data_IF_556647182002
#
_entry.id   IF_556647182002
#
_cell.length_a   1.000
_cell.length_b   1.000
_cell.length_c   1.000
_cell.angle_alpha   90.00
_cell.angle_beta   90.00
_cell.angle_gamma   90.00
#
_symmetry.space_group_name_H-M   'P 1'
#
loop_
_entity.id
_entity.type
_entity.pdbx_description
1 polymer ?
#
# COMPACT_ATOMS: atom_id res chain seq x y z
N UNK A 1 4.29 -11.15 25.37
CA UNK A 1 4.56 -10.62 24.00
C UNK A 1 3.70 -9.40 23.51
N UNK A 2 4.24 -8.55 22.87
CA UNK A 2 3.62 -7.51 22.47
C UNK A 2 2.40 -7.76 20.99
N UNK A 3 1.19 -6.81 21.26
CA UNK A 3 0.50 -7.38 20.41
C UNK A 3 0.89 -6.62 19.19
N UNK A 4 0.67 -7.16 17.95
CA UNK A 4 1.68 -7.06 16.88
C UNK A 4 0.45 -6.64 15.82
N UNK A 5 0.20 -5.04 15.54
CA UNK A 5 -0.89 -5.05 13.94
C UNK A 5 -0.14 -5.49 12.63
N UNK A 6 -1.14 -6.03 12.01
CA UNK A 6 -0.63 -6.31 10.73
C UNK A 6 -2.03 -5.98 9.75
N UNK A 7 -1.50 -5.05 8.50
CA UNK A 7 -2.54 -4.38 7.76
C UNK A 7 -2.57 -4.95 6.51
N UNK A 8 -2.96 -5.19 5.73
CA UNK A 8 -2.99 -5.87 4.56
C UNK A 8 -4.43 -5.42 3.42
N UNK A 9 -4.30 -5.06 2.20
CA UNK A 9 -5.53 -4.68 1.53
C UNK A 9 -5.34 -5.37 -0.08
N UNK A 10 -6.52 -5.87 -0.51
CA UNK A 10 -6.66 -6.60 -1.66
C UNK A 10 -5.89 -5.29 -3.17
N UNK A 11 -6.77 -4.41 -2.63
CA UNK A 11 -6.30 -2.85 -3.66
C UNK A 11 -4.81 -2.98 -3.66
N UNK A 12 -4.33 -3.50 -2.64
CA UNK A 12 -2.60 -2.88 -3.16
C UNK A 12 -1.70 -3.75 -4.65
N UNK A 13 -2.93 -4.60 -4.58
CA UNK A 13 -2.37 -5.47 -6.17
C UNK A 13 -2.74 -4.73 -7.29
N UNK A 14 -3.35 -3.65 -7.05
CA UNK A 14 -3.90 -2.88 -8.71
C UNK A 14 -2.72 -1.61 -8.83
N UNK A 15 -1.65 -1.94 -7.54
CA UNK A 15 -0.44 -0.96 -8.39
C UNK A 15 0.05 -1.45 -9.35
N UNK A 16 -0.36 -0.95 -10.57
CA UNK A 16 0.79 -0.71 -11.88
C UNK A 16 1.38 0.00 -12.22
N UNK A 17 2.76 -0.31 -12.02
CA UNK A 17 4.48 0.29 -12.13
C UNK A 17 4.81 0.06 -13.78
N UNK A 18 3.74 -0.63 -14.58
CA UNK A 18 4.42 -0.32 -15.68
C UNK A 18 5.32 -1.79 -15.82
N UNK A 19 5.63 -2.37 -17.36
CA UNK A 19 6.46 -3.76 -17.84
C UNK A 19 7.95 -3.05 -17.15
N UNK A 20 8.81 -4.35 -16.85
CA UNK A 20 9.66 -4.36 -16.36
C UNK A 20 10.50 -3.35 -15.03
N UNK A 21 9.43 -2.89 -14.35
CA UNK A 21 9.57 -2.38 -13.17
C UNK A 21 10.00 -3.30 -12.29
N UNK A 22 10.51 -3.16 -11.27
CA UNK A 22 11.10 -4.12 -10.01
C UNK A 22 9.91 -3.87 -9.46
N UNK A 23 9.40 -3.02 -8.48
CA UNK A 23 7.90 -2.92 -8.00
C UNK A 23 6.79 -3.87 -8.57
N UNK A 24 6.43 -4.88 -8.04
CA UNK A 24 5.42 -5.82 -8.61
C UNK A 24 4.45 -5.98 -7.56
N UNK A 25 2.96 -5.83 -7.93
CA UNK A 25 2.03 -6.32 -7.32
C UNK A 25 2.40 -7.81 -6.57
N UNK A 26 2.94 -8.74 -7.46
CA UNK A 26 3.05 -10.28 -6.87
C UNK A 26 4.13 -10.36 -5.46
N UNK A 27 4.62 -9.40 -4.90
CA UNK A 27 5.59 -9.88 -3.43
C UNK A 27 4.66 -9.21 -2.54
N UNK A 28 3.78 -8.70 -2.94
CA UNK A 28 2.62 -8.30 -2.36
C UNK A 28 1.52 -9.92 -1.50
N UNK A 29 1.63 -10.40 -2.47
CA UNK A 29 1.08 -12.21 -2.20
C UNK A 29 1.86 -12.85 -1.84
N UNK A 30 3.06 -12.80 -2.31
CA UNK A 30 3.93 -14.00 -1.66
C UNK A 30 4.69 -13.75 0.01
N UNK A 31 4.44 -12.53 0.13
CA UNK A 31 4.38 -12.06 1.68
C UNK A 31 3.40 -12.94 2.52
N UNK A 32 2.21 -11.97 2.13
CA UNK A 32 0.52 -12.62 3.25
C UNK A 32 0.73 -14.24 2.48
N UNK A 33 0.94 -14.60 1.85
CA UNK A 33 0.94 -16.42 1.76
C UNK A 33 1.63 -16.94 3.22
N UNK A 34 3.34 -16.22 2.98
CA UNK A 34 4.40 -17.07 3.86
C UNK A 34 3.72 -16.61 5.08
N UNK A 35 2.95 -15.40 5.72
CA UNK A 35 2.85 -15.10 7.08
C UNK A 35 1.49 -16.23 7.24
N UNK A 36 0.77 -16.49 6.30
CA UNK A 36 -0.60 -17.58 6.55
C UNK A 36 0.29 -18.97 6.59
N UNK A 37 1.05 -19.62 5.83
CA UNK A 37 1.54 -20.59 5.96
C UNK A 37 2.44 -21.30 7.28
N UNK A 38 3.12 -19.91 7.37
CA UNK A 38 3.58 -20.10 8.59
C UNK A 38 2.94 -19.93 10.22
N UNK A 39 1.30 -19.76 9.95
CA UNK A 39 0.49 -20.01 11.23
C UNK A 39 0.22 -18.73 11.87
N UNK A 40 1.02 -17.47 11.46
CA UNK A 40 1.05 -16.61 12.28
C UNK A 40 -0.34 -15.42 12.33
N UNK A 41 -0.81 -15.05 11.37
CA UNK A 41 -2.33 -14.70 11.27
C UNK A 41 -3.32 -14.75 12.56
N UNK A 42 -3.73 -15.85 13.17
CA UNK A 42 -4.05 -15.55 14.41
C UNK A 42 -3.45 -15.32 15.21
N UNK A 43 -1.93 -14.53 15.49
CA UNK A 43 -1.22 -14.48 16.04
C UNK A 43 -0.95 -12.39 15.97
N UNK A 44 -1.91 -11.86 15.29
CA UNK A 44 -1.55 -10.65 14.62
C UNK A 44 -3.15 -10.19 14.70
N UNK A 45 -2.82 -8.93 15.23
CA UNK A 45 -4.28 -8.17 15.50
C UNK A 45 -4.07 -7.26 14.00
N UNK A 46 -5.43 -7.79 12.74
CA UNK A 46 -5.58 -7.45 12.05
C UNK A 46 -6.65 -6.15 11.28
N UNK A 47 -5.69 -5.46 11.03
CA UNK A 47 -6.32 -3.48 10.82
C UNK A 47 -6.55 -3.47 9.26
N UNK A 48 -7.80 -2.80 8.88
CA UNK A 48 -7.92 -2.78 7.91
C UNK A 48 -8.14 -1.29 7.51
N UNK A 49 -7.40 -1.65 5.80
CA UNK A 49 -6.93 -0.18 5.74
C UNK A 49 -8.07 0.61 5.23
N UNK A 50 -7.88 2.05 5.46
CA UNK A 50 -8.52 3.56 5.06
C UNK A 50 -7.64 4.00 4.58
N UNK A 51 -8.28 5.07 3.41
CA UNK A 51 -7.52 6.28 3.01
C UNK A 51 -7.22 7.10 4.01
N UNK A 52 -6.43 7.54 3.42
CA UNK A 52 -5.03 8.47 4.28
C UNK A 52 -6.02 9.29 4.43
N UNK A 53 -5.88 10.09 5.57
CA UNK A 53 -6.85 11.68 5.86
C UNK A 53 -5.52 12.65 5.22
N UNK A 54 -6.11 13.33 4.28
CA UNK A 54 -4.99 14.00 3.76
C UNK A 54 -4.13 15.25 4.31
N UNK A 55 -4.84 15.63 5.91
CA UNK A 55 -3.83 16.49 6.47
C UNK A 55 -2.87 15.93 7.02
N UNK A 56 -2.64 14.42 7.42
CA UNK A 56 -1.47 13.48 7.01
C UNK A 56 -0.41 13.64 6.10
N UNK A 57 -0.77 13.52 5.13
CA UNK A 57 0.34 13.78 3.97
C UNK A 57 0.10 14.93 3.92
N UNK A 58 -0.32 16.21 4.17
CA UNK A 58 -0.30 17.25 4.36
C UNK A 58 1.18 17.54 5.41
N UNK A 59 1.22 17.00 6.69
CA UNK A 59 2.61 17.44 7.46
C UNK A 59 3.98 17.04 7.05
N UNK A 60 3.96 16.94 5.43
CA UNK A 60 5.10 16.44 5.18
C UNK A 60 4.94 16.75 3.56
N UNK A 61 4.05 16.57 2.40
CA UNK A 61 4.54 17.40 1.54
C UNK A 61 3.20 18.39 0.97
N UNK A 62 4.24 19.42 0.34
CA UNK A 62 3.00 20.55 0.21
C UNK A 62 1.84 20.09 -1.10
N UNK A 63 1.04 21.23 -0.50
CA UNK A 63 -0.41 20.61 -1.32
C UNK A 63 -0.61 20.73 -2.35
N UNK A 64 0.50 21.55 -2.94
CA UNK A 64 0.68 21.71 -4.94
C UNK A 64 1.53 20.65 -5.13
N UNK A 65 2.53 19.79 -4.56
CA UNK A 65 3.16 18.78 -4.89
C UNK A 65 1.95 17.70 -4.84
N UNK A 66 0.77 17.63 -4.11
CA UNK A 66 -0.05 16.50 -3.72
C UNK A 66 -0.83 16.65 -4.95
N UNK A 67 -1.48 17.69 -5.50
CA UNK A 67 -2.37 18.33 -6.41
C UNK A 67 -1.75 17.58 -7.81
N UNK A 68 -0.58 18.64 -7.75
CA UNK A 68 0.01 17.62 -9.23
C UNK A 68 0.30 16.07 -9.51
N UNK A 69 0.48 15.89 -8.19
CA UNK A 69 0.94 14.16 -8.63
C UNK A 69 -0.45 13.37 -8.41
N UNK A 70 -1.30 13.81 -7.90
CA UNK A 70 -2.73 13.29 -8.10
C UNK A 70 -3.09 13.27 -9.69
N UNK A 71 -3.01 14.96 -10.65
CA UNK A 71 -3.15 14.99 -11.39
C UNK A 71 -2.76 14.13 -12.72
N UNK A 72 -1.30 13.67 -12.45
CA UNK A 72 -0.48 13.20 -13.37
C UNK A 72 -0.78 11.84 -13.59
N UNK A 73 -1.67 11.13 -12.00
CA UNK A 73 -2.09 9.82 -11.81
C UNK A 73 -3.71 9.49 -12.73
N UNK A 74 -4.38 11.20 -12.56
CA UNK A 74 -5.86 11.10 -13.36
C UNK A 74 -5.75 10.96 -14.85
N UNK A 75 -4.37 11.53 -15.54
CA UNK A 75 -4.10 11.36 -16.71
C UNK A 75 -3.38 10.17 -17.13
N UNK A 76 -3.18 9.20 -16.24
CA UNK A 76 -2.30 7.94 -17.04
C UNK A 76 -1.58 8.26 -17.06
N UNK A 77 -0.30 9.39 -17.27
CA UNK A 77 1.21 9.57 -16.97
C UNK A 77 2.16 8.75 -16.81
N UNK A 78 2.75 7.70 -17.41
CA UNK A 78 3.48 6.46 -17.30
C UNK A 78 4.79 7.88 -16.92
N UNK A 79 5.18 7.49 -15.57
CA UNK A 79 6.20 8.38 -14.93
C UNK A 79 7.72 7.19 -15.59
#
# INVERSE_FOLDING_TARGET
MNKTGFLYDERYLLHDTGPYHPEVPARLKVIYNGIKDANLLPMLTLINASLADLKWIEAVHERNYINRFKEACLAGKKI
#
